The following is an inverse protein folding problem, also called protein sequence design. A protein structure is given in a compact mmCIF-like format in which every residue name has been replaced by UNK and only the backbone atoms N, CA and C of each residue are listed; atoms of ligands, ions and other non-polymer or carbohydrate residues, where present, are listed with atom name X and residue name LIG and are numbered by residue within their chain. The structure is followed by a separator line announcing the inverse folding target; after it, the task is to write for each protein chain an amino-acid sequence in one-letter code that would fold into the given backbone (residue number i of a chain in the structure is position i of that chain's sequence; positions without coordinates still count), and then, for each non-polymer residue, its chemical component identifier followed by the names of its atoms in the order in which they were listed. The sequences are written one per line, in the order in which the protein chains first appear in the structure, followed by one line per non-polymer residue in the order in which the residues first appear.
data_IF_416866499328
#
_entry.id   IF_416866499328
#
_cell.length_a   1.000
_cell.length_b   1.000
_cell.length_c   1.000
_cell.angle_alpha   90.00
_cell.angle_beta   90.00
_cell.angle_gamma   90.00
#
_symmetry.space_group_name_H-M   'P 1'
#
loop_
_entity.id
_entity.type
_entity.pdbx_description
1 polymer ?
#
# COMPACT_ATOMS: atom_id res chain seq x y z
N UNK A 1 39.20 -7.71 0.16
CA UNK A 1 37.63 -7.36 0.42
C UNK A 1 37.20 -7.27 -0.86
N UNK A 2 36.78 -8.74 -1.67
CA UNK A 2 35.74 -8.76 -2.64
C UNK A 2 34.36 -7.33 -2.55
N UNK A 3 34.66 -6.35 -3.31
CA UNK A 3 33.48 -5.43 -3.54
C UNK A 3 32.76 -6.39 -4.27
N UNK A 4 31.79 -7.20 -4.04
CA UNK A 4 30.57 -7.96 -4.55
C UNK A 4 29.71 -7.54 -3.92
N UNK A 5 28.57 -6.82 -4.90
CA UNK A 5 27.54 -6.54 -4.37
C UNK A 5 26.51 -7.86 -3.36
N UNK A 6 25.86 -7.12 -1.92
CA UNK A 6 25.21 -8.34 -1.37
C UNK A 6 24.14 -8.53 -2.05
N UNK A 7 23.54 -9.98 -1.79
CA UNK A 7 22.37 -10.90 -2.67
C UNK A 7 21.74 -10.96 -1.81
N UNK A 8 20.43 -10.27 -2.44
CA UNK A 8 18.97 -10.46 -2.19
C UNK A 8 18.31 -11.75 -2.28
N UNK A 9 17.77 -12.39 -2.03
CA UNK A 9 16.92 -13.30 -2.75
C UNK A 9 14.96 -13.57 -2.30
N UNK A 10 14.52 -13.73 -3.27
CA UNK A 10 12.83 -12.73 -3.21
C UNK A 10 12.62 -14.26 -3.30
N UNK A 11 11.48 -14.92 -2.62
CA UNK A 11 10.76 -15.69 -2.74
C UNK A 11 9.41 -15.18 -3.09
N UNK A 12 8.68 -15.64 -3.66
CA UNK A 12 7.52 -14.87 -4.87
C UNK A 12 7.85 -14.13 -5.52
N UNK A 13 6.97 -14.14 -6.70
CA UNK A 13 7.10 -13.50 -8.28
C UNK A 13 5.91 -12.67 -8.14
N UNK A 14 4.86 -12.07 -7.25
CA UNK A 14 3.66 -11.59 -7.48
C UNK A 14 4.09 -9.73 -7.00
N UNK A 15 2.91 -9.34 -7.06
CA UNK A 15 3.34 -7.62 -6.99
C UNK A 15 4.09 -7.15 -6.21
N UNK A 16 4.30 -7.91 -4.96
CA UNK A 16 5.13 -7.15 -3.72
C UNK A 16 6.49 -7.64 -4.19
N UNK A 17 6.71 -9.09 -4.11
CA UNK A 17 7.61 -9.84 -4.12
C UNK A 17 8.57 -8.99 -5.70
N UNK A 18 8.00 -9.15 -6.76
CA UNK A 18 8.50 -8.16 -8.17
C UNK A 18 8.59 -7.13 -7.59
N UNK A 19 8.01 -6.19 -7.22
CA UNK A 19 8.26 -4.59 -6.49
C UNK A 19 9.75 -4.93 -5.88
N UNK A 20 10.20 -5.78 -4.75
CA UNK A 20 10.90 -5.89 -3.82
C UNK A 20 12.43 -5.95 -5.04
N UNK A 21 11.87 -7.18 -5.64
CA UNK A 21 13.36 -7.10 -6.69
C UNK A 21 12.93 -6.24 -7.78
N UNK A 22 12.63 -5.52 -8.30
CA UNK A 22 12.59 -4.15 -9.21
C UNK A 22 13.29 -3.06 -8.32
N UNK A 23 12.76 -2.91 -6.72
CA UNK A 23 13.51 -1.47 -6.03
C UNK A 23 14.97 -2.05 -5.69
N UNK A 24 14.84 -2.96 -5.40
CA UNK A 24 16.59 -3.30 -4.67
C UNK A 24 17.29 -3.22 -5.54
N UNK A 25 17.13 -3.53 -7.26
CA UNK A 25 18.01 -3.57 -8.75
C UNK A 25 17.75 -1.83 -8.87
N UNK A 26 16.76 -1.26 -8.93
CA UNK A 26 16.96 0.33 -9.46
C UNK A 26 17.90 0.84 -8.22
N UNK A 27 17.92 0.64 -6.93
CA UNK A 27 18.84 1.53 -5.85
C UNK A 27 20.19 0.84 -6.15
N UNK A 28 20.40 0.07 -7.14
CA UNK A 28 22.20 -0.62 -7.65
C UNK A 28 22.29 -1.22 -6.31
N UNK A 29 22.11 -1.72 -5.01
CA UNK A 29 22.53 -1.92 -3.79
C UNK A 29 22.53 -3.29 -3.35
N UNK A 30 22.16 -4.11 -4.63
CA UNK A 30 22.26 -5.62 -4.35
C UNK A 30 21.87 -6.74 -6.24
N UNK A 31 22.40 -7.55 -5.52
CA UNK A 31 22.46 -8.42 -6.56
C UNK A 31 20.77 -9.35 -6.06
N UNK A 32 20.28 -9.75 -7.73
CA UNK A 32 18.71 -9.95 -7.01
C UNK A 32 18.60 -11.65 -7.77
N UNK A 33 17.51 -12.31 -6.75
CA UNK A 33 17.85 -13.72 -7.43
C UNK A 33 15.97 -14.04 -6.92
N UNK A 34 15.46 -14.73 -7.55
CA UNK A 34 14.08 -14.17 -7.92
C UNK A 34 13.33 -16.03 -7.64
N UNK A 35 12.97 -16.37 -6.90
CA UNK A 35 12.16 -17.99 -7.14
C UNK A 35 10.73 -17.83 -7.04
N UNK A 36 9.87 -18.38 -7.50
CA UNK A 36 8.33 -18.71 -7.42
C UNK A 36 8.39 -20.26 -7.54
N UNK A 37 6.76 -20.39 -6.68
CA UNK A 37 6.50 -21.91 -6.99
C UNK A 37 5.66 -22.25 -7.91
N UNK A 38 5.24 -21.10 -8.80
CA UNK A 38 4.49 -21.34 -10.27
C UNK A 38 5.90 -21.12 -11.30
N UNK A 39 5.69 -22.04 -12.09
CA UNK A 39 6.38 -21.73 -13.71
C UNK A 39 6.15 -20.70 -14.77
N UNK A 40 4.47 -20.45 -14.29
CA UNK A 40 4.05 -19.24 -15.32
C UNK A 40 5.04 -18.54 -14.39
N UNK A 41 4.50 -18.10 -13.36
CA UNK A 41 5.18 -16.50 -12.84
C UNK A 41 6.75 -16.70 -12.86
N UNK A 42 7.25 -17.19 -12.61
CA UNK A 42 9.12 -17.19 -13.26
C UNK A 42 9.18 -17.21 -14.56
N UNK A 43 8.56 -17.45 -15.69
CA UNK A 43 8.74 -17.37 -17.14
C UNK A 43 8.43 -15.85 -17.09
N UNK A 44 7.15 -15.30 -16.48
CA UNK A 44 6.75 -14.09 -17.08
C UNK A 44 7.60 -12.92 -16.02
N UNK A 45 8.26 -13.22 -14.45
CA UNK A 45 9.22 -12.47 -13.59
C UNK A 45 10.62 -12.38 -15.05
N UNK A 46 11.01 -13.39 -15.57
CA UNK A 46 11.83 -13.54 -16.62
C UNK A 46 12.12 -12.31 -17.98
N UNK A 47 10.72 -12.52 -18.41
CA UNK A 47 10.08 -11.40 -19.93
C UNK A 47 9.69 -10.11 -19.22
N UNK A 48 9.73 -9.56 -18.05
CA UNK A 48 9.40 -8.74 -17.42
C UNK A 48 10.75 -7.91 -16.80
N UNK A 49 11.79 -8.82 -16.78
CA UNK A 49 13.29 -8.31 -16.00
C UNK A 49 13.41 -8.09 -14.87
N UNK A 50 12.35 -8.60 -13.86
CA UNK A 50 12.19 -8.26 -12.56
C UNK A 50 13.43 -8.78 -11.91
N UNK A 51 14.45 -9.38 -12.03
CA UNK A 51 15.50 -9.98 -11.49
C UNK A 51 16.68 -10.33 -12.11
N UNK A 52 17.74 -10.07 -11.54
CA UNK A 52 19.00 -10.11 -12.46
C UNK A 52 18.74 -12.28 -12.49
N UNK A 53 18.07 -12.78 -11.85
CA UNK A 53 18.30 -14.14 -12.15
C UNK A 53 17.12 -14.54 -11.62
N UNK A 54 16.49 -15.64 -11.98
CA UNK A 54 15.20 -16.10 -11.99
C UNK A 54 15.33 -17.86 -12.32
N UNK A 55 15.47 -18.23 -10.96
CA UNK A 55 15.58 -19.86 -10.95
C UNK A 55 14.42 -20.75 -10.25
N UNK A 56 14.63 -21.72 -10.68
CA UNK A 56 13.34 -22.87 -10.05
C UNK A 56 13.41 -23.08 -8.57
N UNK A 57 14.22 -23.28 -7.82
CA UNK A 57 14.01 -23.35 -6.09
C UNK A 57 14.39 -22.96 -5.44
N UNK A 58 13.63 -22.94 -4.09
CA UNK A 58 14.37 -22.19 -3.18
C UNK A 58 15.72 -22.47 -2.65
N UNK A 59 16.19 -23.35 -2.73
CA UNK A 59 17.84 -23.84 -2.52
C UNK A 59 18.83 -22.82 -3.56
N UNK A 60 18.26 -23.24 -4.65
CA UNK A 60 18.93 -22.25 -5.70
C UNK A 60 18.95 -20.73 -5.60
N UNK A 61 18.33 -20.02 -4.88
CA UNK A 61 17.97 -18.72 -4.14
C UNK A 61 18.73 -18.13 -3.82
N UNK A 62 18.76 -19.05 -2.30
CA UNK A 62 19.45 -18.91 -0.98
C UNK A 62 20.68 -19.27 -1.01
N UNK A 63 21.19 -20.08 -1.37
CA UNK A 63 22.65 -21.04 -1.27
C UNK A 63 23.64 -19.51 -0.88
N UNK A 64 23.93 -18.33 -1.48
CA UNK A 64 24.60 -16.85 -1.60
C UNK A 64 24.27 -16.02 -1.25
N UNK A 65 22.79 -15.98 -0.67
CA UNK A 65 21.71 -14.84 -0.09
C UNK A 65 22.61 -14.69 1.17
N UNK A 66 22.50 -13.27 0.98
CA UNK A 66 22.89 -12.11 2.22
C UNK A 66 21.59 -11.76 2.80
N UNK A 67 20.39 -11.68 2.50
CA UNK A 67 19.10 -11.37 2.80
C UNK A 67 17.98 -12.61 1.88
N UNK A 68 17.04 -12.67 2.84
CA UNK A 68 15.96 -13.59 1.97
C UNK A 68 14.80 -13.26 2.22
N UNK A 69 14.01 -12.41 1.75
CA UNK A 69 12.48 -12.08 1.59
C UNK A 69 11.51 -12.89 1.26
N UNK A 70 10.36 -13.68 2.06
CA UNK A 70 9.53 -14.43 1.46
C UNK A 70 8.38 -13.47 1.45
N UNK A 71 8.31 -13.54 0.20
CA UNK A 71 6.81 -12.58 -0.16
C UNK A 71 5.56 -13.10 -0.71
N UNK A 72 5.12 -14.20 0.06
CA UNK A 72 4.00 -15.24 -0.30
C UNK A 72 3.23 -15.23 0.81
N UNK A 73 1.82 -15.54 0.66
CA UNK A 73 0.65 -16.06 1.58
C UNK A 73 1.27 -16.24 2.67
N UNK A 74 1.24 -15.69 3.76
CA UNK A 74 1.21 -16.05 5.35
C UNK A 74 1.23 -17.18 5.46
N UNK A 75 0.24 -18.04 5.08
CA UNK A 75 0.28 -19.77 5.90
C UNK A 75 1.48 -20.21 5.03
N UNK A 76 2.43 -19.98 4.21
CA UNK A 76 3.12 -20.59 3.59
C UNK A 76 4.62 -20.03 4.10
N UNK A 77 4.48 -18.99 4.66
CA UNK A 77 6.21 -18.38 4.98
C UNK A 77 7.04 -19.31 6.24
N UNK A 78 6.11 -20.03 7.19
CA UNK A 78 6.89 -20.64 7.79
C UNK A 78 7.92 -21.32 7.26
N UNK A 79 7.20 -22.63 6.66
CA UNK A 79 7.63 -23.72 6.21
C UNK A 79 8.61 -23.41 5.18
N UNK A 80 8.73 -22.42 4.42
CA UNK A 80 9.63 -21.59 3.33
C UNK A 80 10.40 -21.11 3.22
N UNK A 81 10.73 -20.14 4.53
CA UNK A 81 11.83 -19.85 5.76
C UNK A 81 12.29 -20.55 6.24
N UNK A 82 11.64 -21.67 6.67
CA UNK A 82 12.47 -22.79 7.32
C UNK A 82 13.11 -23.96 6.82
N UNK A 83 12.64 -23.65 5.09
CA UNK A 83 13.47 -24.43 4.16
C UNK A 83 14.46 -23.42 3.50
N UNK A 84 14.37 -22.02 3.74
CA UNK A 84 15.38 -21.32 3.51
C UNK A 84 16.35 -21.48 4.03
N UNK A 85 16.50 -21.21 5.88
CA UNK A 85 17.00 -21.33 6.32
C UNK A 85 18.03 -22.45 6.57
N UNK A 86 17.55 -23.39 6.18
CA UNK A 86 18.60 -24.73 5.83
C UNK A 86 19.56 -24.85 4.91
N UNK A 87 19.48 -23.83 3.70
CA UNK A 87 20.19 -23.42 2.72
C UNK A 87 20.99 -22.33 2.35
N UNK A 88 20.38 -21.64 3.17
CA UNK A 88 20.91 -19.92 3.11
C UNK A 88 21.99 -19.79 4.28
N UNK A 89 23.30 -19.26 4.11
CA UNK A 89 23.92 -18.79 5.17
C UNK A 89 23.64 -18.25 6.29
N UNK A 90 24.31 -19.24 7.48
CA UNK A 90 24.03 -18.61 8.93
C UNK A 90 23.93 -17.36 9.04
N UNK A 91 24.32 -16.49 8.72
CA UNK A 91 24.83 -14.79 8.51
C UNK A 91 23.79 -14.33 7.72
N UNK A 92 22.83 -14.95 7.43
CA UNK A 92 21.90 -14.42 6.23
C UNK A 92 20.61 -13.72 6.60
N UNK A 93 19.90 -12.70 6.58
CA UNK A 93 18.90 -12.69 7.12
C UNK A 93 17.80 -12.93 6.74
N UNK A 94 16.79 -13.30 7.33
CA UNK A 94 15.52 -13.82 7.12
C UNK A 94 14.17 -12.86 7.06
N UNK A 95 13.48 -13.05 5.98
CA UNK A 95 12.31 -11.62 6.71
C UNK A 95 11.30 -12.36 5.95
N UNK A 96 9.89 -11.72 5.92
CA UNK A 96 8.69 -11.76 5.29
C UNK A 96 8.16 -10.89 4.99
N UNK A 97 6.87 -10.54 3.71
CA UNK A 97 6.30 -9.22 3.86
C UNK A 97 4.83 -9.79 3.74
N UNK A 98 4.34 -10.64 4.95
CA UNK A 98 3.39 -10.96 4.82
C UNK A 98 2.46 -9.84 6.04
N UNK A 99 1.08 -10.29 5.90
CA UNK A 99 -0.14 -9.16 6.72
C UNK A 99 -0.16 -9.42 7.57
N UNK A 100 -0.23 -10.56 8.18
CA UNK A 100 -0.01 -11.11 9.82
C UNK A 100 1.77 -11.46 10.29
N UNK A 101 1.68 -11.10 11.57
CA UNK A 101 3.02 -10.77 12.34
C UNK A 101 3.22 -11.69 13.74
N UNK A 102 2.09 -11.68 14.32
CA UNK A 102 1.85 -12.26 16.00
C UNK A 102 2.47 -14.10 15.52
N UNK A 103 1.86 -14.32 14.67
CA UNK A 103 1.66 -15.26 14.60
C UNK A 103 2.86 -16.48 13.80
N UNK A 104 3.07 -15.49 12.74
CA UNK A 104 3.80 -15.75 12.39
C UNK A 104 5.42 -15.97 12.48
N UNK A 105 5.78 -14.53 12.96
CA UNK A 105 7.20 -14.54 14.12
C UNK A 105 7.29 -15.53 15.09
N UNK A 106 6.51 -15.51 15.66
CA UNK A 106 6.27 -16.45 16.84
C UNK A 106 6.72 -18.32 16.46
N UNK A 107 5.95 -18.67 15.24
CA UNK A 107 6.09 -19.77 14.19
C UNK A 107 7.26 -19.95 13.81
N UNK A 108 7.73 -18.70 12.86
CA UNK A 108 9.05 -18.70 12.07
C UNK A 108 10.38 -18.95 13.32
N UNK A 109 10.33 -18.08 14.60
CA UNK A 109 11.23 -18.29 15.63
C UNK A 109 11.48 -19.40 16.18
N UNK A 110 10.27 -19.52 16.29
CA UNK A 110 10.45 -21.50 17.57
C UNK A 110 10.73 -22.69 16.15
N UNK A 111 10.23 -22.80 15.48
CA UNK A 111 11.10 -23.68 14.22
C UNK A 111 12.20 -23.18 13.75
N UNK A 112 12.88 -22.07 13.59
CA UNK A 112 14.05 -21.62 13.26
C UNK A 112 14.86 -22.29 14.64
N UNK A 113 14.75 -22.12 15.69
CA UNK A 113 15.23 -22.33 17.27
C UNK A 113 15.47 -24.16 17.26
N UNK A 114 14.16 -24.64 17.14
CA UNK A 114 14.05 -26.20 17.31
C UNK A 114 14.84 -26.74 16.24
N UNK A 115 15.63 -26.49 14.91
CA UNK A 115 15.87 -26.95 14.41
C UNK A 115 17.43 -26.11 14.46
N UNK A 116 17.85 -25.54 15.16
CA UNK A 116 19.77 -24.98 15.53
C UNK A 116 19.38 -23.84 14.34
N UNK A 117 18.80 -23.20 13.67
CA UNK A 117 18.70 -22.43 12.53
C UNK A 117 19.03 -20.42 12.50
N UNK A 118 19.66 -20.62 13.96
CA UNK A 118 19.63 -19.29 14.31
C UNK A 118 18.88 -18.20 14.02
N UNK A 119 18.00 -18.31 14.99
CA UNK A 119 16.09 -17.47 15.11
C UNK A 119 16.53 -16.10 14.89
N UNK A 120 17.73 -15.32 15.60
CA UNK A 120 18.16 -14.17 15.64
C UNK A 120 18.43 -13.37 14.23
N UNK A 121 18.54 -14.02 13.59
CA UNK A 121 18.50 -13.56 11.76
C UNK A 121 17.31 -13.25 11.19
N UNK A 122 16.07 -13.89 11.78
CA UNK A 122 15.09 -13.64 11.49
C UNK A 122 14.36 -12.11 12.02
N UNK A 123 13.86 -11.16 11.05
CA UNK A 123 13.15 -10.16 11.60
C UNK A 123 11.77 -10.28 10.78
N UNK A 124 10.20 -10.21 11.24
CA UNK A 124 9.15 -10.28 10.25
C UNK A 124 9.12 -8.76 9.81
N UNK A 125 8.71 -8.43 8.88
CA UNK A 125 8.68 -7.56 7.89
C UNK A 125 6.93 -7.31 7.12
N UNK A 126 6.59 -6.12 7.09
CA UNK A 126 5.44 -5.38 6.25
C UNK A 126 5.62 -4.46 5.94
N UNK A 127 5.34 -4.41 4.28
CA UNK A 127 5.51 -3.21 3.74
C UNK A 127 3.66 -2.52 3.48
N UNK A 128 3.77 -1.69 4.27
CA UNK A 128 2.19 -1.00 4.25
C UNK A 128 1.96 -0.37 2.81
N UNK A 129 1.92 -1.56 1.99
CA UNK A 129 2.14 -1.05 0.22
C UNK A 129 1.25 -2.00 -0.49
N UNK A 130 0.36 -1.96 -1.50
CA UNK A 130 -0.10 -2.95 -2.36
C UNK A 130 -0.97 -2.03 -3.32
N UNK A 131 -1.58 -2.87 -4.05
CA UNK A 131 -3.02 -2.48 -5.00
C UNK A 131 -3.95 -3.64 -5.31
N UNK A 132 -5.10 -3.54 -5.64
CA UNK A 132 -5.78 -4.64 -6.08
C UNK A 132 -5.69 -5.60 -7.15
N UNK A 133 -4.51 -5.22 -7.80
CA UNK A 133 -3.93 -5.72 -9.04
C UNK A 133 -3.12 -6.63 -8.33
N UNK A 134 -2.64 -7.85 -8.89
CA UNK A 134 -2.08 -9.39 -8.72
C UNK A 134 -0.83 -9.62 -9.84
N UNK A 135 -0.13 -10.54 -9.21
CA UNK A 135 0.40 -10.75 -10.17
C UNK A 135 2.13 -10.07 -10.44
N UNK A 136 2.94 -10.64 -11.23
CA UNK A 136 4.21 -10.03 -11.81
C UNK A 136 4.34 -8.93 -12.74
N UNK A 137 3.09 -8.76 -13.52
CA UNK A 137 2.54 -7.27 -14.54
C UNK A 137 2.28 -6.21 -13.34
N UNK A 138 1.57 -6.46 -12.21
CA UNK A 138 1.43 -5.31 -11.32
C UNK A 138 2.66 -4.95 -10.45
N UNK A 139 3.96 -5.34 -10.49
CA UNK A 139 5.28 -5.11 -9.84
C UNK A 139 5.35 -3.99 -10.30
N UNK A 140 5.92 -3.31 -9.36
CA UNK A 140 6.49 -1.59 -9.56
C UNK A 140 7.66 -1.40 -8.67
N UNK A 141 9.26 -1.24 -9.39
CA UNK A 141 9.88 -1.02 -7.95
C UNK A 141 9.92 0.87 -7.58
N UNK A 142 8.89 1.65 -7.82
CA UNK A 142 8.77 2.35 -6.82
C UNK A 142 7.66 2.49 -5.48
N UNK A 143 6.59 1.28 -5.70
CA UNK A 143 6.04 0.96 -4.36
C UNK A 143 5.91 1.38 -3.15
N UNK A 144 7.38 1.07 -2.96
CA UNK A 144 7.85 1.40 -1.41
C UNK A 144 8.21 2.63 -1.06
N UNK A 145 8.08 3.67 -2.33
CA UNK A 145 9.11 5.10 -2.10
C UNK A 145 8.13 6.05 -0.72
N UNK A 146 8.79 6.30 -0.07
CA UNK A 146 7.69 6.60 0.95
C UNK A 146 7.20 6.05 1.58
N UNK A 147 6.65 4.86 1.47
CA UNK A 147 5.67 3.71 2.10
C UNK A 147 6.50 3.55 3.59
N UNK A 148 5.09 2.92 4.45
CA UNK A 148 5.71 2.58 5.49
C UNK A 148 6.32 0.94 5.81
N UNK A 149 7.37 0.76 5.62
CA UNK A 149 7.75 -0.75 5.68
C UNK A 149 7.91 -1.10 7.30
N UNK A 150 6.59 -1.76 8.62
CA UNK A 150 6.90 -2.28 9.25
C UNK A 150 8.07 -3.70 9.48
N UNK A 151 8.51 -3.56 10.54
CA UNK A 151 9.88 -4.27 10.96
C UNK A 151 9.12 -4.98 12.30
N UNK A 152 8.95 -6.29 13.01
CA UNK A 152 8.44 -6.68 14.15
C UNK A 152 9.81 -7.66 14.62
N UNK A 153 10.48 -7.03 15.28
CA UNK A 153 12.00 -7.62 16.34
C UNK A 153 11.29 -8.51 17.09
N UNK A 154 11.72 -9.34 18.04
CA UNK A 154 11.44 -10.04 19.37
C UNK A 154 12.68 -9.87 20.00
N UNK A 155 12.51 -10.11 21.36
CA UNK A 155 13.91 -10.57 22.05
C UNK A 155 14.53 -11.32 21.54
N UNK A 156 14.23 -12.15 20.60
CA UNK A 156 15.19 -12.77 20.02
C UNK A 156 15.97 -12.67 18.66
N UNK A 157 15.56 -11.45 18.46
CA UNK A 157 16.14 -10.73 17.09
C UNK A 157 17.69 -10.32 17.52
N UNK A 158 18.86 -10.50 16.52
CA UNK A 158 19.38 -9.92 16.53
C UNK A 158 19.83 -8.26 16.46
N UNK A 159 20.29 -7.59 16.74
CA UNK A 159 19.83 -6.45 16.40
C UNK A 159 20.88 -5.84 15.11
N UNK A 160 22.22 -6.50 15.01
CA UNK A 160 22.58 -6.32 13.79
C UNK A 160 21.90 -6.64 12.31
N UNK A 161 21.00 -8.14 12.84
CA UNK A 161 20.02 -8.15 11.77
C UNK A 161 18.69 -7.02 11.08
N UNK A 162 18.35 -6.38 12.18
CA UNK A 162 17.63 -5.39 12.51
C UNK A 162 17.80 -4.20 12.01
N UNK A 163 19.61 -3.88 12.15
CA UNK A 163 19.87 -2.68 11.43
C UNK A 163 20.20 -2.62 9.79
N UNK A 164 20.95 -3.67 9.68
CA UNK A 164 21.01 -4.18 8.19
C UNK A 164 20.11 -4.10 7.26
N UNK A 165 19.35 -4.88 7.46
CA UNK A 165 17.46 -5.07 6.50
C UNK A 165 16.89 -3.66 6.67
N UNK A 166 16.81 -2.58 8.33
CA UNK A 166 16.52 -1.49 7.74
C UNK A 166 17.36 -0.74 6.65
N UNK A 167 18.52 -0.75 6.97
CA UNK A 167 19.38 0.04 5.80
C UNK A 167 18.90 -0.38 4.54
N UNK A 168 18.62 -1.28 4.31
CA UNK A 168 18.25 -2.16 3.05
C UNK A 168 16.90 -1.69 2.69
N UNK A 169 16.47 -1.57 3.33
CA UNK A 169 14.35 -1.07 3.03
C UNK A 169 14.93 0.25 2.52
N UNK A 170 15.57 1.33 3.78
CA UNK A 170 15.59 2.41 3.60
C UNK A 170 16.51 2.75 2.29
N UNK A 171 16.87 2.05 1.61
CA UNK A 171 17.75 2.06 0.54
C UNK A 171 16.90 2.23 -0.88
N UNK A 172 15.90 1.24 -0.94
CA UNK A 172 14.86 2.01 -1.75
C UNK A 172 13.50 2.61 -1.41
N UNK A 173 14.24 3.41 -0.74
CA UNK A 173 13.08 4.36 -0.40
C UNK A 173 12.13 4.56 0.83
N UNK A 174 11.96 3.11 1.83
CA UNK A 174 10.97 2.85 2.75
C UNK A 174 10.90 3.71 3.98
N UNK A 175 9.65 3.97 4.34
CA UNK A 175 9.95 4.75 6.13
C UNK A 175 9.82 3.10 6.81
N UNK A 176 11.20 2.94 7.56
CA UNK A 176 11.11 2.09 8.24
C UNK A 176 10.49 2.15 9.86
N UNK A 177 9.65 1.25 10.05
CA UNK A 177 8.89 1.66 11.73
C UNK A 177 9.14 0.27 12.22
N UNK A 178 9.59 -0.12 14.00
CA UNK A 178 9.44 -0.92 14.30
C UNK A 178 8.61 -0.95 15.33
N UNK A 179 8.39 -2.43 15.67
CA UNK A 179 7.00 -2.44 16.32
C UNK A 179 6.99 -3.95 17.04
N UNK A 180 6.42 -4.50 18.24
CA UNK A 180 6.29 -5.73 18.74
C UNK A 180 5.09 -6.27 17.47
N UNK A 181 5.61 -7.50 17.61
CA UNK A 181 4.36 -8.08 16.62
C UNK A 181 2.81 -8.27 17.19
N UNK A 182 2.76 -7.95 17.90
CA UNK A 182 1.33 -8.04 18.42
C UNK A 182 0.96 -6.93 18.21
N UNK A 183 1.81 -5.72 19.08
CA UNK A 183 1.07 -4.58 18.74
C UNK A 183 0.88 -4.34 16.78
N UNK A 184 1.55 -4.65 16.17
CA UNK A 184 1.65 -4.51 14.50
C UNK A 184 -0.01 -4.77 14.57
N UNK A 185 -0.10 -6.71 14.67
CA UNK A 185 -1.82 -6.76 14.62
C UNK A 185 -2.68 -6.42 15.08
N UNK A 186 -2.85 -5.93 16.43
CA UNK A 186 -3.35 -4.75 16.85
C UNK A 186 -3.78 -3.19 15.98
N UNK A 187 -2.36 -2.97 15.25
CA UNK A 187 -2.73 -1.49 14.79
C UNK A 187 -3.57 -1.65 13.08
N UNK A 188 -3.22 -2.79 12.62
CA UNK A 188 -3.45 -3.15 10.80
C UNK A 188 -4.59 -3.66 11.43
N UNK A 189 -5.83 -4.46 12.49
CA UNK A 189 -6.85 -4.94 12.41
C UNK A 189 -7.92 -3.42 12.64
N UNK A 190 -7.38 -2.40 13.03
CA UNK A 190 -8.10 -0.97 12.68
C UNK A 190 -8.34 -0.45 11.74
N UNK A 191 -6.40 -0.25 11.23
CA UNK A 191 -6.37 0.71 10.16
C UNK A 191 -6.63 0.55 8.60
N UNK A 192 -6.52 -1.22 8.41
CA UNK A 192 -6.84 -2.28 7.25
C UNK A 192 -7.95 -3.53 7.18
N UNK A 193 -7.83 -4.22 8.60
CA UNK A 193 -9.03 -5.13 8.59
C UNK A 193 -10.18 -4.34 8.75
N UNK A 194 -10.53 -3.48 9.54
CA UNK A 194 -11.55 -3.59 9.83
C UNK A 194 -12.76 -2.28 8.97
N UNK A 195 -11.49 -1.58 8.23
CA UNK A 195 -11.88 -0.47 7.11
C UNK A 195 -12.18 -1.89 5.41
N UNK A 196 -11.50 -2.72 5.76
CA UNK A 196 -11.81 -3.94 4.93
C UNK A 196 -13.68 -4.70 4.91
N UNK A 197 -13.39 -4.44 6.28
CA UNK A 197 -14.81 -5.45 6.56
C UNK A 197 -16.11 -4.15 6.49
N UNK A 198 -15.61 -3.43 7.04
CA UNK A 198 -17.09 -1.99 6.56
C UNK A 198 -17.66 -1.80 5.28
N UNK A 199 -16.42 -2.03 4.43
CA UNK A 199 -16.68 -1.76 3.05
C UNK A 199 -17.21 -2.99 2.18
N UNK A 200 -16.93 -4.04 2.88
CA UNK A 200 -18.10 -4.88 2.28
C UNK A 200 -18.71 -5.10 2.98
N UNK A 201 -19.25 -5.12 4.27
CA UNK A 201 -20.92 -4.96 4.47
C UNK A 201 -21.46 -3.78 3.96
N UNK A 202 -20.74 -2.60 3.47
CA UNK A 202 -21.86 -1.41 2.83
C UNK A 202 -22.31 -1.93 1.75
N UNK A 203 -21.35 -2.50 0.82
CA UNK A 203 -21.47 -3.14 -0.58
C UNK A 203 -22.85 -4.20 -0.10
N UNK A 204 -22.73 -4.64 1.00
CA UNK A 204 -23.23 -6.16 0.80
C UNK A 204 -24.80 -5.45 1.48
N UNK A 205 -24.78 -4.50 2.13
CA UNK A 205 -26.03 -3.83 2.24
C UNK A 205 -26.67 -3.08 1.53
N UNK A 206 -26.40 -2.49 0.58
CA UNK A 206 -26.29 -2.02 -1.16
C UNK A 206 -26.95 -3.22 -1.72
N UNK A 207 -26.32 -3.77 -2.31
CA UNK A 207 -27.05 -5.26 -2.85
C UNK A 207 -28.02 -5.59 -2.42
N UNK A 208 -28.42 -5.80 -1.08
CA UNK A 208 -29.80 -6.00 -0.67
C UNK A 208 -30.94 -4.94 -1.17
N UNK A 209 -30.64 -4.19 -1.33
CA UNK A 209 -31.32 -2.87 -1.64
C UNK A 209 -31.78 -2.84 -3.30
N UNK A 210 -30.90 -3.41 -3.91
CA UNK A 210 -30.51 -3.57 -5.53
C UNK A 210 -31.55 -4.43 -5.72
N UNK A 211 -31.38 -5.80 -5.14
CA UNK A 211 -32.31 -6.80 -5.25
C UNK A 211 -33.59 -6.66 -4.63
N UNK A 212 -33.99 -5.85 -3.74
CA UNK A 212 -35.28 -5.74 -3.72
C UNK A 212 -36.23 -4.06 -4.94
N UNK A 213 -35.26 -3.48 -5.37
CA UNK A 213 -35.70 -2.23 -5.60
C UNK A 213 -35.00 -2.05 -7.21
N UNK A 214 -34.34 -2.63 -7.83
CA UNK A 214 -33.56 -2.49 -8.67
C UNK A 214 -32.16 -1.56 -8.90
N UNK A 215 -31.86 -1.65 -10.33
CA UNK A 215 -30.30 -0.98 -10.39
C UNK A 215 -30.79 0.95 -10.00
N UNK A 216 -31.99 1.53 -10.12
CA UNK A 216 -32.10 2.48 -9.50
C UNK A 216 -30.96 3.23 -8.24
N UNK A 217 -30.68 2.29 -7.48
CA UNK A 217 -29.65 2.62 -6.13
C UNK A 217 -28.46 2.58 -6.57
N UNK A 218 -28.13 1.99 -7.69
CA UNK A 218 -26.74 2.27 -8.72
C UNK A 218 -27.04 3.84 -9.20
N UNK A 219 -27.46 4.35 -9.85
CA UNK A 219 -27.76 5.59 -10.43
C UNK A 219 -28.00 6.86 -9.15
N UNK A 220 -27.82 6.38 -7.79
CA UNK A 220 -27.62 7.73 -7.21
C UNK A 220 -26.74 7.52 -6.30
N UNK A 221 -25.59 6.44 -6.42
CA UNK A 221 -24.41 5.97 -5.93
C UNK A 221 -22.94 7.53 -6.36
N UNK A 222 -22.91 7.94 -5.68
CA UNK A 222 -21.93 9.00 -5.54
C UNK A 222 -21.10 8.58 -5.22
N UNK A 223 -19.69 9.85 -5.02
CA UNK A 223 -18.73 9.46 -5.17
C UNK A 223 -18.03 8.65 -3.47
N UNK A 224 -18.77 9.53 -2.96
CA UNK A 224 -18.27 9.03 -1.14
C UNK A 224 -18.89 7.73 -1.17
N UNK A 225 -19.81 7.35 -1.96
CA UNK A 225 -20.35 5.44 -2.07
C UNK A 225 -18.80 4.75 -2.40
N UNK A 226 -18.67 5.16 -3.70
CA UNK A 226 -17.66 4.63 -4.32
C UNK A 226 -16.48 4.65 -4.24
N UNK A 227 -15.87 5.22 -3.36
CA UNK A 227 -14.57 5.33 -2.49
C UNK A 227 -14.63 4.58 -1.35
N UNK A 228 -16.00 5.15 -0.67
CA UNK A 228 -15.82 3.96 0.78
C UNK A 228 -15.97 2.43 0.37
N UNK A 229 -16.37 1.89 -0.40
CA UNK A 229 -16.19 0.63 -0.82
C UNK A 229 -15.63 0.05 -2.21
N UNK A 230 -15.02 0.87 -2.39
CA UNK A 230 -13.78 0.65 -3.55
C UNK A 230 -13.06 -0.71 -3.10
N UNK A 231 -12.55 -1.02 -2.05
CA UNK A 231 -11.79 -2.05 -1.56
C UNK A 231 -12.20 -3.29 -1.11
N UNK A 232 -14.25 -3.11 -1.53
CA UNK A 232 -14.70 -4.40 -1.19
C UNK A 232 -14.75 -5.79 -2.49
N UNK A 233 -14.10 -5.04 -3.25
CA UNK A 233 -13.74 -5.83 -4.77
C UNK A 233 -12.53 -6.58 -4.54
N UNK A 234 -12.37 -6.71 -3.47
CA UNK A 234 -10.77 -7.49 -3.26
C UNK A 234 -11.10 -8.70 -2.97
N UNK A 235 -9.96 -9.43 -3.41
CA UNK A 235 -10.30 -10.93 -3.73
C UNK A 235 -10.49 -11.65 -2.13
N UNK A 236 -11.57 -12.50 -2.01
CA UNK A 236 -11.96 -12.90 -0.68
C UNK A 236 -10.50 -14.35 0.17
N UNK A 237 -10.13 -14.90 -0.76
CA UNK A 237 -9.25 -15.56 -0.72
C UNK A 237 -7.85 -15.12 -0.26
N UNK A 238 -7.08 -13.65 -0.63
CA UNK A 238 -6.67 -12.95 0.16
C UNK A 238 -6.93 -12.68 1.80
N UNK A 239 -8.39 -12.36 1.95
CA UNK A 239 -8.61 -11.77 3.16
C UNK A 239 -9.42 -12.50 3.88
N UNK A 240 -9.47 -14.12 3.55
CA UNK A 240 -9.96 -15.36 4.65
C UNK A 240 -9.05 -15.65 5.67
N UNK A 241 -7.74 -15.87 5.13
CA UNK A 241 -6.71 -16.34 6.17
C UNK A 241 -6.36 -14.72 6.76
N UNK A 242 -6.16 -13.60 6.35
CA UNK A 242 -5.63 -12.64 6.88
C UNK A 242 -6.76 -12.22 8.16
N UNK A 243 -8.05 -12.09 8.26
CA UNK A 243 -8.98 -11.97 8.94
C UNK A 243 -9.21 -12.99 10.27
N UNK A 244 -8.93 -14.28 9.53
CA UNK A 244 -8.82 -15.72 10.51
C UNK A 244 -7.67 -15.45 11.40
N UNK A 245 -6.45 -15.27 10.69
CA UNK A 245 -5.41 -14.99 11.67
C UNK A 245 -5.35 -13.99 12.49
N UNK A 246 -5.59 -12.96 12.29
CA UNK A 246 -5.71 -11.99 13.49
C UNK A 246 -7.28 -11.71 13.76
N UNK A 247 -7.80 -12.85 14.07
CA UNK A 247 -9.21 -12.73 14.72
C UNK A 247 -9.72 -11.74 16.03
N UNK A 248 -8.24 -12.30 16.64
CA UNK A 248 -8.91 -11.67 18.58
C UNK A 248 -9.03 -10.19 17.92
N UNK A 249 -7.73 -9.65 17.62
CA UNK A 249 -7.73 -8.12 17.01
C UNK A 249 -8.92 -7.35 16.19
N UNK A 250 -9.18 -8.26 15.30
CA UNK A 250 -10.47 -7.96 14.52
C UNK A 250 -11.95 -7.89 14.62
N UNK A 251 -12.12 -8.78 15.90
CA UNK A 251 -13.49 -8.79 16.67
C UNK A 251 -13.09 -7.68 17.93
N UNK A 252 -12.42 -7.47 18.46
CA UNK A 252 -12.04 -6.09 19.05
C UNK A 252 -12.35 -4.57 18.53
N UNK A 253 -11.34 -5.06 17.12
CA UNK A 253 -11.53 -3.53 16.58
C UNK A 253 -12.99 -3.25 16.26
N UNK A 254 -13.87 -4.25 15.46
CA UNK A 254 -14.99 -4.60 15.13
C UNK A 254 -16.74 -4.31 16.41
N UNK A 255 -15.98 -4.73 17.67
CA UNK A 255 -16.46 -4.38 18.87
C UNK A 255 -16.78 -2.98 19.06
N UNK A 256 -15.61 -2.20 18.76
CA UNK A 256 -15.30 -0.88 19.04
C UNK A 256 -16.00 -0.34 18.07
N UNK A 257 -15.79 -0.64 17.01
CA UNK A 257 -16.92 0.30 15.62
C UNK A 257 -18.37 -0.09 15.86
N UNK A 258 -18.67 -0.97 16.06
CA UNK A 258 -20.23 -1.32 16.40
C UNK A 258 -20.71 0.20 17.35
N UNK A 259 -19.92 -0.07 18.60
CA UNK A 259 -20.16 0.72 19.59
C UNK A 259 -20.37 2.26 19.08
N UNK A 260 -19.69 2.42 18.00
CA UNK A 260 -19.62 4.31 16.92
C UNK A 260 -20.53 4.05 16.31
N UNK A 261 -21.27 2.64 16.17
CA UNK A 261 -22.46 3.13 15.37
C UNK A 261 -23.29 3.14 16.38
N UNK A 262 -23.71 2.14 17.53
CA UNK A 262 -24.84 2.29 18.16
C UNK A 262 -25.07 3.75 18.34
N UNK A 263 -23.88 4.75 18.97
CA UNK A 263 -23.79 6.27 19.41
C UNK A 263 -24.62 7.12 18.52
N UNK A 264 -23.84 6.58 17.27
CA UNK A 264 -24.04 7.07 15.91
C UNK A 264 -25.98 7.33 15.58
N UNK A 265 -26.54 6.17 15.64
CA UNK A 265 -27.51 5.59 15.90
C UNK A 265 -28.49 6.31 17.15
N UNK A 266 -28.13 6.26 18.27
CA UNK A 266 -28.70 6.76 18.95
C UNK A 266 -29.23 8.14 19.19
N UNK A 267 -28.16 9.02 18.45
CA UNK A 267 -28.75 10.95 18.35
C UNK A 267 -29.16 10.54 17.55
N UNK A 268 -28.98 9.78 16.33
CA UNK A 268 -30.51 9.99 15.24
C UNK A 268 -31.86 9.71 15.55
N UNK A 269 -31.73 8.88 16.44
CA UNK A 269 -33.23 8.57 17.05
C UNK A 269 -34.23 8.81 17.55
N UNK A 270 -33.29 9.54 18.69
CA UNK A 270 -33.36 10.88 19.91
C UNK A 270 -33.70 12.01 19.20
N UNK A 271 -33.32 12.66 18.02
CA UNK A 271 -32.99 14.03 17.44
C UNK A 271 -31.90 14.55 18.67
N UNK A 272 -31.19 14.01 18.59
CA UNK A 272 -29.95 14.71 19.69
C UNK A 272 -29.25 15.27 18.33
N UNK A 273 -29.22 16.61 17.50
CA UNK A 273 -28.38 17.07 16.81
C UNK A 273 -27.24 17.62 17.53
N UNK A 274 -26.75 18.13 19.16
CA UNK A 274 -25.83 17.87 19.64
C UNK A 274 -24.73 16.89 19.88
N UNK A 275 -25.50 15.49 19.95
CA UNK A 275 -24.55 14.26 20.30
C UNK A 275 -24.02 13.99 18.82
N UNK A 276 -25.16 14.47 17.86
CA UNK A 276 -24.72 13.83 16.61
C UNK A 276 -23.03 14.74 16.15
N UNK A 277 -23.47 16.09 16.15
CA UNK A 277 -22.56 17.23 15.99
C UNK A 277 -20.99 16.65 16.31
N UNK A 278 -21.06 16.56 17.85
CA UNK A 278 -19.89 15.64 18.43
C UNK A 278 -19.26 14.73 18.18
N UNK A 279 -19.93 13.73 17.23
CA UNK A 279 -19.50 12.49 16.48
C UNK A 279 -18.79 13.02 15.61
N UNK A 280 -19.43 13.40 15.04
CA UNK A 280 -18.82 13.86 13.38
C UNK A 280 -17.58 15.13 13.59
N UNK A 281 -17.70 15.69 14.20
CA UNK A 281 -16.91 16.82 14.97
C UNK A 281 -15.20 15.40 15.16
N UNK A 282 -15.57 15.05 16.41
CA UNK A 282 -14.89 14.03 16.35
C UNK A 282 -13.85 13.45 15.43
N UNK A 283 -14.85 13.08 14.70
CA UNK A 283 -14.64 12.13 13.37
C UNK A 283 -13.46 13.10 12.31
N UNK A 284 -14.21 14.17 12.18
CA UNK A 284 -13.26 14.85 10.87
C UNK A 284 -12.16 15.11 11.60
N UNK A 285 -11.97 15.79 12.97
CA UNK A 285 -10.09 16.14 14.25
C UNK A 285 -9.78 14.98 13.46
N UNK A 286 -10.13 13.88 13.49
CA UNK A 286 -9.32 12.53 13.57
C UNK A 286 -8.77 12.41 12.10
N UNK A 287 -9.62 12.75 11.03
CA UNK A 287 -9.61 12.18 9.81
C UNK A 287 -8.26 13.35 9.38
N UNK A 288 -8.24 14.76 9.98
CA UNK A 288 -7.65 15.94 9.76
C UNK A 288 -5.76 15.19 10.19
N UNK A 289 -6.22 14.87 11.41
CA UNK A 289 -4.56 14.44 11.82
C UNK A 289 -4.28 12.78 10.96
N UNK A 290 -5.26 11.99 10.94
CA UNK A 290 -4.43 10.91 10.11
C UNK A 290 -4.15 10.55 8.27
N UNK A 291 -4.21 11.90 7.91
CA UNK A 291 -3.68 12.53 6.80
C UNK A 291 -3.05 13.14 7.16
N UNK A 292 -1.45 12.69 7.09
CA UNK A 292 -0.78 13.96 7.43
C UNK A 292 -0.91 14.84 6.08
N UNK A 293 -0.79 16.19 6.26
CA UNK A 293 0.08 17.37 5.73
C UNK A 293 1.09 16.97 4.90
N UNK A 294 1.24 16.00 4.34
CA UNK A 294 2.26 15.77 3.56
C UNK A 294 2.91 17.04 3.66
N UNK A 295 4.20 17.27 4.00
CA UNK A 295 5.32 18.61 4.08
C UNK A 295 4.04 19.72 3.43
N UNK A 296 3.87 20.41 4.11
CA UNK A 296 2.62 21.80 3.58
C UNK A 296 3.58 22.63 2.53
N UNK A 297 3.83 21.96 1.60
CA UNK A 297 3.95 22.92 0.18
C UNK A 297 2.74 23.50 0.05
N UNK A 298 2.97 24.70 0.06
CA UNK A 298 1.40 25.56 -0.22
C UNK A 298 1.10 24.86 -1.67
N UNK A 299 0.08 24.55 -1.99
CA UNK A 299 -0.46 24.22 -2.97
C UNK A 299 -1.20 24.81 -4.14
N UNK A 300 -1.79 25.36 -5.06
CA UNK A 300 -2.78 26.16 -5.22
C UNK A 300 -3.20 24.86 -6.68
N UNK A 301 -4.75 25.11 -7.62
CA UNK A 301 -5.03 24.50 -8.51
C UNK A 301 -4.68 25.91 -9.50
N UNK A 302 -4.06 24.60 -10.43
CA UNK A 302 -4.26 25.39 -12.00
C UNK A 302 -5.36 25.31 -12.07
N UNK A 303 -6.39 26.35 -12.65
CA UNK A 303 -7.46 26.03 -13.30
C UNK A 303 -7.95 25.92 -14.98
N UNK A 304 -7.83 24.95 -15.67
CA UNK A 304 -7.94 24.76 -17.26
C UNK A 304 -8.97 24.62 -17.78
N UNK A 305 -9.38 25.20 -18.29
CA UNK A 305 -11.32 25.11 -19.66
C UNK A 305 -10.67 24.25 -20.17
N UNK A 306 -10.90 22.80 -20.48
CA UNK A 306 -10.54 22.21 -21.31
C UNK A 306 -11.71 21.65 -22.46
N UNK A 307 -11.66 22.18 -23.75
CA UNK A 307 -12.52 21.21 -24.83
C UNK A 307 -12.53 20.07 -24.85
N UNK A 308 -13.58 19.28 -24.42
CA UNK A 308 -13.85 17.70 -24.85
C UNK A 308 -13.70 16.98 -25.84
N UNK A 309 -12.14 17.14 -26.01
CA UNK A 309 -11.95 16.35 -27.26
C UNK A 309 -10.52 15.60 -26.85
N UNK A 310 -10.59 14.18 -27.69
CA UNK A 310 -9.07 13.60 -27.57
C UNK A 310 -8.11 14.04 -27.91
N UNK A 311 -6.79 14.31 -26.65
CA UNK A 311 -5.54 14.90 -26.62
C UNK A 311 -5.37 16.12 -25.90
N UNK A 312 -7.05 16.29 -25.00
CA UNK A 312 -6.55 17.66 -24.61
C UNK A 312 -5.92 17.88 -23.52
N UNK A 313 -6.09 16.80 -22.95
CA UNK A 313 -5.73 16.52 -21.27
C UNK A 313 -3.77 16.08 -21.79
N UNK A 314 -3.52 15.61 -22.45
CA UNK A 314 -2.02 15.17 -22.97
C UNK A 314 -1.77 16.44 -23.25
N UNK A 315 -2.08 17.64 -24.37
CA UNK A 315 -1.39 19.04 -24.33
C UNK A 315 -1.11 19.47 -22.94
N UNK A 316 -1.89 19.68 -22.14
CA UNK A 316 -1.89 20.08 -20.45
C UNK A 316 -0.68 19.13 -19.68
N UNK A 317 -0.38 18.47 -19.47
CA UNK A 317 0.04 17.33 -19.01
C UNK A 317 1.89 17.46 -19.77
N UNK A 318 1.65 17.54 -21.35
CA UNK A 318 2.99 17.57 -21.98
C UNK A 318 3.68 18.87 -21.34
N UNK A 319 3.03 20.35 -21.42
CA UNK A 319 3.24 21.34 -21.36
C UNK A 319 3.59 21.70 -19.75
N UNK A 320 3.19 21.28 -18.82
CA UNK A 320 3.65 21.35 -17.14
C UNK A 320 4.84 20.33 -16.87
N UNK A 321 4.87 19.27 -17.71
CA UNK A 321 6.28 18.29 -17.94
C UNK A 321 7.32 18.89 -18.91
N UNK A 322 7.07 19.56 -19.62
CA UNK A 322 8.29 20.45 -20.33
C UNK A 322 8.69 21.48 -19.71
N UNK A 323 8.01 22.19 -18.37
CA UNK A 323 8.08 23.26 -17.55
C UNK A 323 8.78 22.86 -16.28
N UNK A 324 9.30 21.22 -16.13
CA UNK A 324 9.64 20.59 -14.73
C UNK A 324 8.61 20.91 -13.51
N UNK A 325 7.41 21.04 -13.67
CA UNK A 325 6.33 21.13 -12.88
C UNK A 325 5.84 20.08 -12.85
N UNK A 326 5.88 19.73 -11.11
CA UNK A 326 5.52 18.36 -10.79
C UNK A 326 4.14 18.45 -10.16
N UNK A 327 3.08 17.41 -10.57
CA UNK A 327 1.85 17.71 -10.82
C UNK A 327 1.23 16.84 -8.84
N UNK A 328 0.71 17.31 -8.48
CA UNK A 328 0.18 16.79 -7.23
C UNK A 328 -0.26 15.80 -6.89
N UNK A 329 -1.95 16.83 -8.16
CA UNK A 329 -2.83 15.85 -7.78
C UNK A 329 -4.09 16.54 -9.17
N UNK A 330 -5.13 15.58 -10.12
CA UNK A 330 -5.36 16.20 -10.90
C UNK A 330 -6.63 15.71 -10.70
N UNK A 331 -8.04 16.92 -11.30
CA UNK A 331 -9.24 16.07 -10.85
C UNK A 331 -10.13 17.10 -12.01
N UNK A 332 -10.75 16.00 -12.75
CA UNK A 332 -11.55 16.75 -14.02
C UNK A 332 -12.78 16.95 -13.73
N UNK A 333 -13.54 18.16 -13.71
CA UNK A 333 -15.21 18.29 -13.72
C UNK A 333 -15.66 18.55 -15.57
N UNK A 334 -16.86 17.70 -15.41
CA UNK A 334 -17.70 17.94 -16.62
C UNK A 334 -18.52 18.72 -16.35
N UNK A 335 -19.02 19.62 -17.56
CA UNK A 335 -19.87 20.33 -17.46
C UNK A 335 -21.07 19.58 -17.45
N UNK A 336 -22.16 19.47 -17.27
CA UNK A 336 -23.59 18.61 -17.33
C UNK A 336 -24.07 18.94 -18.60
N UNK A 337 -23.96 19.86 -19.28
CA UNK A 337 -24.47 20.47 -20.58
C UNK A 337 -23.26 21.41 -21.09
N UNK A 338 -22.83 20.26 -22.17
CA UNK A 338 -21.77 21.02 -23.30
C UNK A 338 -20.45 20.40 -23.11
N UNK A 339 -19.80 20.47 -24.35
CA UNK A 339 -18.45 20.13 -25.20
C UNK A 339 -17.51 20.88 -24.17
N UNK A 340 -17.34 20.92 -22.68
CA UNK A 340 -15.98 21.77 -22.20
C UNK A 340 -16.70 20.92 -20.47
N UNK A 341 -14.82 20.76 -20.35
CA UNK A 341 -14.29 20.03 -18.84
C UNK A 341 -13.95 21.03 -18.09
N UNK A 342 -13.44 21.16 -17.36
CA UNK A 342 -12.41 22.24 -16.63
C UNK A 342 -11.67 21.09 -15.21
N UNK A 343 -10.28 21.17 -16.16
CA UNK A 343 -9.29 20.15 -15.73
C UNK A 343 -8.70 21.39 -14.21
N UNK A 344 -8.52 20.66 -13.41
CA UNK A 344 -7.77 21.27 -12.30
C UNK A 344 -6.61 20.21 -12.22
N UNK A 345 -5.61 21.64 -11.76
CA UNK A 345 -3.89 20.42 -11.77
C UNK A 345 -3.60 21.07 -10.84
N UNK A 346 -3.08 20.15 -9.28
CA UNK A 346 -2.61 20.52 -8.02
C UNK A 346 -1.60 20.82 -8.67
N UNK A 347 -0.47 21.80 -8.32
CA UNK A 347 0.75 21.94 -8.18
C UNK A 347 1.44 22.85 -6.90
N UNK A 348 2.78 22.32 -6.53
CA UNK A 348 3.20 23.70 -4.93
C UNK A 348 3.17 24.92 -5.66
N UNK A 349 2.88 25.68 -4.89
CA UNK A 349 2.49 27.42 -4.84
C UNK A 349 3.73 27.87 -5.57
N UNK A 350 4.99 27.48 -5.00
CA UNK A 350 6.11 27.86 -5.95
C UNK A 350 6.62 27.81 -7.43
N UNK A 351 5.74 26.48 -7.91
CA UNK A 351 5.91 26.34 -9.17
C UNK A 351 4.45 26.44 -9.87
N UNK A 352 3.54 27.14 -9.36
CA UNK A 352 2.76 27.93 -10.02
C UNK A 352 2.78 28.73 -11.35
N UNK A 353 3.37 29.61 -11.11
CA UNK A 353 3.82 30.98 -12.00
C UNK A 353 4.43 30.33 -13.48
N UNK A 354 5.01 29.07 -12.90
CA UNK A 354 5.58 28.61 -14.03
C UNK A 354 4.91 28.07 -14.52
N UNK A 355 3.83 26.64 -14.40
CA UNK A 355 3.15 26.17 -14.47
C UNK A 355 1.45 26.99 -15.27
N UNK A 356 1.49 27.69 -14.66
CA UNK A 356 0.29 28.83 -15.54
C UNK A 356 1.51 29.45 -17.00
N UNK A 357 2.40 29.70 -16.97
CA UNK A 357 3.36 30.23 -18.54
C UNK A 357 2.85 29.12 -19.36
N UNK A 358 3.04 28.15 -18.66
CA UNK A 358 3.73 26.82 -19.45
C UNK A 358 2.55 26.33 -20.22
N UNK A 359 1.33 26.09 -19.32
CA UNK A 359 -0.05 26.33 -19.87
C UNK A 359 -0.63 27.35 -21.04
N UNK A 360 -0.06 28.46 -20.35
CA UNK A 360 -0.08 29.66 -21.66
C UNK A 360 0.16 29.57 -22.83
N UNK A 361 1.71 29.33 -23.10
CA UNK A 361 2.38 28.75 -23.85
C UNK A 361 2.01 28.00 -24.74
N UNK A 362 1.62 26.86 -24.22
CA UNK A 362 0.41 26.06 -25.47
C UNK A 362 -0.47 26.20 -25.75
N UNK A 363 -1.38 27.46 -25.38
CA UNK A 363 -2.44 27.80 -26.50
C UNK A 363 -3.18 27.42 -25.01
N UNK A 364 -3.42 27.14 -23.98
CA UNK A 364 -4.32 26.85 -22.84
C UNK A 364 -4.73 27.98 -21.99
N UNK A 365 -5.98 27.98 -21.98
CA UNK A 365 -6.49 29.07 -20.98
C UNK A 365 -5.97 28.63 -19.86
N UNK A 366 -5.51 29.21 -18.79
CA UNK A 366 -5.30 28.79 -17.10
C UNK A 366 -5.16 30.14 -16.05
N UNK A 367 -5.65 29.71 -15.38
CA UNK A 367 -5.50 30.81 -14.09
C UNK A 367 -5.16 29.79 -12.72
N UNK A 368 -4.57 30.38 -11.83
CA UNK A 368 -4.27 30.28 -10.56
C UNK A 368 -4.87 30.30 -9.43
N UNK A 369 -5.83 29.32 -8.86
CA UNK A 369 -6.74 29.56 -7.51
C UNK A 369 -6.03 28.77 -6.56
N UNK A 370 -6.85 29.65 -5.15
CA UNK A 370 -6.12 28.61 -3.50
C UNK A 370 -6.59 27.81 -4.26
N UNK A 371 -6.01 26.52 -3.30
CA UNK A 371 -7.03 24.61 -3.07
C UNK A 371 -7.98 25.84 -1.94
N UNK A 372 -9.29 25.02 -2.47
CA UNK A 372 -10.72 25.61 -1.67
C UNK A 372 -9.83 24.77 -0.54
N UNK A 373 -10.06 25.41 0.49
CA UNK A 373 -10.54 24.70 1.65
C UNK A 373 -11.82 23.97 1.79
N UNK A 374 -12.37 22.84 1.83
CA UNK A 374 -13.37 21.82 1.90
C UNK A 374 -14.32 22.61 2.09
N UNK A 375 -15.18 23.60 1.78
CA UNK A 375 -16.39 24.43 2.42
C UNK A 375 -16.77 23.47 3.03
N UNK A 376 -16.69 23.54 4.44
CA UNK A 376 -18.14 23.07 5.61
C UNK A 376 -19.03 22.31 5.37
#
# INVERSE_FOLDING_TARGET
MDDALPTVAVIGGGLIGGSIALAVRRGGVARVLLTDRDEAVRTRARELDLADEVVAAVPDAVTAADVVVAAIPSTAVVDVLVTAARHAPRTAILTDAASLKRVVTAEVTARLAAEDLAPGRYVGGHPMAGSERNGPEAADGSLFQGATWVLTPTDATDDAALHRLSALLRGFGARVLALPPDRHDELVAIVSHLPQVAASALADVAADVVAASGEVVLAVAGGGFRDTTRIAASDPDLWLPILSGNRTAVLQALDHYRARLDEIRAAIADDDAAALRRVLDRAARARRRLVPKEQAVAVVDLVVPLADRPGALAAAATALGAAAVNVEDVAMRHAQAGDRGVLLVRVAADAAARGHAALVAAGLAAHVEPVAADLD
#
